data_IF_981460134244
#
_entry.id   IF_981460134244
#
_cell.length_a   1.000
_cell.length_b   1.000
_cell.length_c   1.000
_cell.angle_alpha   90.00
_cell.angle_beta   90.00
_cell.angle_gamma   90.00
#
_symmetry.space_group_name_H-M   'P 1'
#
loop_
_entity.id
_entity.type
_entity.pdbx_description
1 polymer ?
#
# COMPACT_ATOMS: atom_id res chain seq x y z
N UNK A 1 -1.69 10.50 5.54
CA UNK A 1 -1.62 8.95 5.26
C UNK A 1 -2.02 8.01 6.70
N UNK A 2 -2.97 7.29 6.50
CA UNK A 2 -3.32 6.20 7.60
C UNK A 2 -3.03 4.90 7.72
N UNK A 3 -1.81 4.66 7.96
CA UNK A 3 -1.26 3.31 7.81
C UNK A 3 -1.28 2.53 9.16
N UNK A 4 -1.68 3.07 10.18
CA UNK A 4 -1.89 2.19 11.53
C UNK A 4 -3.59 1.37 11.64
N UNK A 5 -4.47 1.84 10.68
CA UNK A 5 -5.95 1.71 10.42
C UNK A 5 -6.19 2.60 10.28
N UNK A 6 -7.65 2.41 10.37
CA UNK A 6 -8.76 3.44 9.07
C UNK A 6 -8.88 4.62 10.09
N UNK A 7 -8.84 4.93 11.49
CA UNK A 7 -8.91 5.44 12.25
C UNK A 7 -8.69 6.73 12.12
N UNK A 8 -7.19 7.22 11.87
CA UNK A 8 -6.56 8.68 11.41
C UNK A 8 -6.94 9.62 10.35
N UNK A 9 -7.84 8.30 9.49
CA UNK A 9 -8.17 8.38 8.05
C UNK A 9 -9.66 8.99 8.42
N UNK A 10 -10.25 8.33 8.88
CA UNK A 10 -11.24 8.71 9.31
C UNK A 10 -11.78 10.12 10.33
N UNK A 11 -10.52 10.41 11.28
CA UNK A 11 -10.24 11.35 12.26
C UNK A 11 -10.22 12.91 11.25
N UNK A 12 -9.46 12.39 10.44
CA UNK A 12 -8.78 13.52 8.98
C UNK A 12 -10.09 14.09 8.49
N UNK A 13 -10.91 12.91 7.59
CA UNK A 13 -11.61 13.57 6.51
C UNK A 13 -13.06 14.19 7.40
N UNK A 14 -13.30 13.49 8.93
CA UNK A 14 -14.27 13.98 9.69
C UNK A 14 -13.99 15.23 10.06
N UNK A 15 -12.57 15.64 9.81
CA UNK A 15 -12.18 17.33 10.88
C UNK A 15 -11.94 17.94 8.62
N UNK A 16 -12.44 17.74 7.86
CA UNK A 16 -12.37 18.56 6.73
C UNK A 16 -11.28 18.43 6.31
N UNK A 17 -10.07 17.43 6.16
CA UNK A 17 -9.04 17.48 5.35
C UNK A 17 -9.15 15.87 4.77
N UNK A 18 -8.00 15.97 3.76
CA UNK A 18 -8.10 14.88 2.53
C UNK A 18 -7.32 13.78 3.49
N UNK A 19 -7.11 12.25 2.92
CA UNK A 19 -7.27 11.28 3.55
C UNK A 19 -6.40 10.25 2.18
N UNK A 20 -5.23 9.64 2.22
CA UNK A 20 -5.12 8.54 1.43
C UNK A 20 -5.00 7.29 3.15
N UNK A 21 -5.52 6.32 2.27
CA UNK A 21 -5.97 5.05 2.97
C UNK A 21 -4.40 3.98 3.12
N UNK A 22 -4.17 3.72 3.57
CA UNK A 22 -2.69 2.70 3.57
C UNK A 22 -2.82 1.56 4.89
N UNK A 23 -3.39 1.25 5.13
CA UNK A 23 -3.66 0.32 5.97
C UNK A 23 -3.24 -0.72 6.13
N UNK A 24 -2.32 -1.11 6.90
CA UNK A 24 -0.46 -1.68 6.81
C UNK A 24 -1.02 -3.75 6.58
N UNK A 25 -2.45 -3.97 7.24
CA UNK A 25 -3.61 -4.91 6.99
C UNK A 25 -3.72 -5.31 5.86
N UNK A 26 -3.74 -4.32 4.85
CA UNK A 26 -4.08 -4.39 3.62
C UNK A 26 -3.02 -3.82 2.55
N UNK A 27 -2.45 -3.00 3.07
CA UNK A 27 -1.95 -1.96 2.15
C UNK A 27 -0.44 -2.61 2.06
N UNK A 28 0.36 -3.43 2.64
CA UNK A 28 1.64 -3.21 2.87
C UNK A 28 2.23 -4.20 1.80
N UNK A 29 2.72 -4.51 0.99
CA UNK A 29 2.87 -5.08 0.08
C UNK A 29 4.14 -6.63 0.14
N UNK A 30 5.01 -5.78 1.03
CA UNK A 30 6.42 -6.40 1.69
C UNK A 30 5.81 -7.71 2.65
N UNK A 31 4.90 -8.01 3.43
CA UNK A 31 3.54 -9.21 3.50
C UNK A 31 4.36 -10.44 2.40
N UNK A 32 4.09 -11.63 3.38
CA UNK A 32 3.54 -12.65 2.46
C UNK A 32 2.83 -12.79 1.82
N UNK A 33 2.62 -13.36 0.60
CA UNK A 33 1.29 -13.79 -0.42
C UNK A 33 1.00 -14.76 -0.02
N UNK A 34 1.54 -16.13 0.34
CA UNK A 34 1.49 -17.09 0.59
C UNK A 34 2.04 -17.84 2.36
N UNK A 35 1.60 -19.11 2.36
CA UNK A 35 2.60 -19.86 3.23
C UNK A 35 4.11 -19.47 3.18
N UNK A 36 4.53 -18.74 4.71
CA UNK A 36 5.97 -18.62 4.46
C UNK A 36 6.98 -19.72 3.91
N UNK A 37 7.07 -21.09 4.31
CA UNK A 37 7.40 -22.21 3.63
C UNK A 37 7.71 -22.25 2.32
N UNK A 38 6.52 -21.54 1.20
CA UNK A 38 6.63 -21.63 -0.20
C UNK A 38 7.29 -20.45 -0.61
N UNK A 39 7.47 -19.45 0.05
CA UNK A 39 7.62 -18.16 -0.93
C UNK A 39 9.14 -17.30 0.02
N UNK A 40 9.86 -16.78 -1.24
CA UNK A 40 11.12 -15.77 -0.55
C UNK A 40 10.87 -15.31 1.11
N UNK A 41 12.16 -15.02 2.01
CA UNK A 41 11.80 -14.24 2.42
C UNK A 41 11.14 -12.72 2.58
N UNK A 42 10.46 -12.66 3.38
CA UNK A 42 9.55 -11.42 4.06
C UNK A 42 9.73 -10.52 5.06
N UNK A 43 9.22 -9.87 5.58
CA UNK A 43 9.33 -8.80 6.90
C UNK A 43 8.25 -9.53 7.83
N UNK A 44 7.24 -10.72 7.35
CA UNK A 44 6.16 -11.27 8.46
C UNK A 44 5.20 -11.13 7.55
N UNK A 45 3.85 -10.63 8.55
CA UNK A 45 2.63 -10.84 8.06
C UNK A 45 2.05 -11.93 6.87
N UNK A 46 0.79 -11.92 6.13
CA UNK A 46 0.20 -12.40 5.19
C UNK A 46 -1.06 -11.44 4.72
N UNK A 47 -0.72 -11.17 3.77
CA UNK A 47 -1.12 -10.36 2.69
C UNK A 47 -1.91 -11.38 1.61
N UNK A 48 -2.63 -11.84 1.22
CA UNK A 48 -2.57 -12.80 0.45
C UNK A 48 -3.87 -11.54 -0.81
N UNK A 49 -3.70 -12.47 -2.16
CA UNK A 49 -4.59 -11.57 -3.25
C UNK A 49 -5.82 -11.45 -2.57
N UNK A 50 -6.67 -12.14 -2.75
CA UNK A 50 -7.67 -11.90 -1.84
C UNK A 50 -8.12 -10.91 -1.23
N UNK A 51 -7.50 -10.77 0.00
CA UNK A 51 -7.31 -9.87 0.97
C UNK A 51 -7.06 -8.50 0.51
N UNK A 52 -6.49 -8.10 0.09
CA UNK A 52 -6.26 -6.81 -0.69
C UNK A 52 -6.98 -6.53 -1.87
N UNK A 53 -7.51 -7.78 -2.60
CA UNK A 53 -8.72 -6.84 -2.97
C UNK A 53 -9.97 -6.78 -2.08
N UNK A 54 -10.16 -7.55 -0.96
CA UNK A 54 -11.15 -7.11 -0.09
C UNK A 54 -11.36 -5.87 0.25
N UNK A 55 -10.21 -5.22 0.27
CA UNK A 55 -10.17 -3.69 1.25
C UNK A 55 -11.12 -2.96 0.27
N UNK A 56 -12.57 -1.63 1.01
CA UNK A 56 -12.96 -1.02 0.90
C UNK A 56 -12.01 0.37 1.39
N UNK A 57 -11.56 1.39 0.68
CA UNK A 57 -11.22 2.33 1.26
C UNK A 57 -11.53 3.89 1.68
N UNK A 58 -13.16 3.24 1.65
CA UNK A 58 -14.25 4.14 2.25
C UNK A 58 -14.55 3.80 2.98
N UNK A 59 -14.32 3.94 4.67
CA UNK A 59 -15.02 3.24 5.91
C UNK A 59 -17.07 3.78 5.41
N UNK A 60 -17.62 2.73 5.60
CA UNK A 60 -19.29 2.38 6.01
C UNK A 60 -19.55 3.83 6.62
N UNK A 61 -19.11 4.08 8.14
CA UNK A 61 -18.78 5.45 8.91
C UNK A 61 -18.85 6.56 8.39
N UNK A 62 -18.62 6.83 6.88
CA UNK A 62 -18.26 8.19 6.24
C UNK A 62 -19.47 8.41 5.77
N UNK A 63 -19.70 9.98 5.71
CA UNK A 63 -21.00 10.37 5.28
C UNK A 63 -20.86 10.22 3.50
N UNK A 64 -21.38 11.07 3.07
CA UNK A 64 -21.15 10.92 1.54
C UNK A 64 -20.14 11.67 1.27
N UNK A 65 -20.26 13.15 1.92
CA UNK A 65 -19.65 14.61 2.33
C UNK A 65 -18.20 13.89 2.11
N UNK A 66 -17.90 13.40 3.37
CA UNK A 66 -17.03 13.14 4.37
C UNK A 66 -16.09 11.65 2.87
N UNK A 67 -16.43 10.91 2.66
CA UNK A 67 -16.10 9.76 1.46
C UNK A 67 -15.34 10.49 0.58
N UNK A 68 -15.71 11.73 0.03
CA UNK A 68 -14.98 12.61 -1.16
C UNK A 68 -14.01 12.84 -0.80
N UNK A 69 -13.76 13.08 0.33
CA UNK A 69 -12.17 13.94 0.98
C UNK A 69 -11.21 12.15 1.11
N UNK A 70 -11.42 10.91 0.74
CA UNK A 70 -10.97 9.80 0.67
C UNK A 70 -10.38 10.10 -0.07
N UNK A 71 -8.97 10.25 -0.75
CA UNK A 71 -8.17 10.69 -1.80
C UNK A 71 -7.81 9.73 -2.61
N UNK A 72 -7.96 8.51 -2.24
CA UNK A 72 -7.19 7.31 -2.26
C UNK A 72 -6.88 6.09 -1.73
N UNK A 73 -6.38 5.38 -2.27
CA UNK A 73 -5.33 4.33 -1.57
C UNK A 73 -4.01 4.34 -2.22
N UNK A 74 -2.88 3.53 -1.38
CA UNK A 74 -1.92 3.50 -1.30
C UNK A 74 -0.97 2.35 -0.83
N UNK A 75 -0.77 1.35 -2.15
CA UNK A 75 0.35 0.20 -1.93
C UNK A 75 1.69 1.00 -1.41
N UNK A 76 2.30 0.13 -0.01
CA UNK A 76 3.50 0.28 0.39
C UNK A 76 4.40 -1.32 0.39
N UNK A 77 5.69 -0.64 -0.09
CA UNK A 77 6.27 -2.14 -0.07
C UNK A 77 7.88 -0.76 0.68
N UNK A 78 8.31 -1.92 1.29
CA UNK A 78 9.49 -1.86 2.25
C UNK A 78 10.35 -2.78 1.90
N UNK A 79 11.91 -2.57 1.75
CA UNK A 79 12.69 -3.63 1.01
C UNK A 79 13.71 -4.23 1.44
N UNK A 80 13.24 -4.02 3.03
CA UNK A 80 14.36 -3.96 3.84
C UNK A 80 15.01 -6.35 3.52
N UNK A 81 13.81 -7.13 3.24
CA UNK A 81 13.83 -8.42 2.94
C UNK A 81 13.95 -8.62 1.71
N UNK A 82 14.14 -7.41 0.23
CA UNK A 82 13.60 -7.63 -0.87
C UNK A 82 15.12 -6.90 -1.77
N UNK A 83 15.86 -7.70 -1.97
CA UNK A 83 17.14 -7.38 -2.20
C UNK A 83 17.54 -7.23 -3.59
N UNK A 84 16.67 -7.89 -4.39
CA UNK A 84 16.74 -7.36 -6.40
C UNK A 84 14.95 -6.84 -6.68
N UNK A 85 15.68 -6.28 -8.12
CA UNK A 85 14.06 -5.81 -8.53
C UNK A 85 12.99 -7.09 -8.98
N UNK A 86 13.63 -8.38 -9.42
CA UNK A 86 12.80 -9.04 -9.46
C UNK A 86 11.77 -9.59 -8.34
N UNK A 87 12.66 -9.50 -7.30
CA UNK A 87 11.63 -9.87 -6.03
C UNK A 87 10.71 -8.45 -5.59
N UNK A 88 10.88 -7.28 -5.91
CA UNK A 88 9.93 -6.05 -6.30
C UNK A 88 9.00 -6.61 -6.57
N UNK A 89 8.97 -7.16 -8.37
CA UNK A 89 7.88 -7.48 -8.93
C UNK A 89 7.10 -8.51 -8.50
N UNK A 90 8.17 -9.51 -8.43
CA UNK A 90 6.81 -10.96 -7.74
C UNK A 90 6.15 -10.17 -6.06
N UNK A 91 7.16 -9.26 -5.53
CA UNK A 91 5.48 -8.60 -4.11
C UNK A 91 4.85 -7.66 -4.65
N UNK A 92 5.27 -7.09 -5.70
CA UNK A 92 3.88 -6.37 -5.86
C UNK A 92 2.56 -6.79 -6.41
N UNK A 93 3.60 -7.78 -7.95
CA UNK A 93 2.46 -8.22 -8.69
C UNK A 93 2.02 -9.71 -7.93
N UNK A 94 0.32 -10.17 -8.12
CA UNK A 94 -0.26 -8.74 -9.36
C UNK A 94 -1.59 -8.40 -8.10
N UNK A 95 -1.17 -8.23 -6.69
CA UNK A 95 -1.67 -7.74 -5.76
C UNK A 95 -1.71 -5.71 -5.99
N UNK A 96 -1.25 -5.53 -6.18
CA UNK A 96 -1.36 -4.21 -6.98
C UNK A 96 -2.29 -3.59 -7.58
N UNK A 97 -2.26 -4.70 -8.75
CA UNK A 97 -3.51 -4.57 -9.56
C UNK A 97 -5.07 -4.94 -9.28
N UNK A 98 -5.09 -5.63 -8.07
CA UNK A 98 -6.05 -5.72 -7.23
C UNK A 98 -6.77 -4.39 -6.85
N UNK A 99 -6.24 -3.66 -6.43
CA UNK A 99 -6.75 -1.96 -6.30
C UNK A 99 -7.83 -1.06 -7.21
N UNK A 100 -7.38 -1.49 -8.47
CA UNK A 100 -7.47 -0.78 -9.21
C UNK A 100 -9.08 -0.59 -9.61
N UNK A 101 -9.63 -1.60 -9.56
CA UNK A 101 -11.06 -1.84 -10.07
C UNK A 101 -11.84 -0.08 -8.95
N UNK A 102 -11.39 -0.67 -7.36
CA UNK A 102 -12.03 0.04 -6.39
C UNK A 102 -12.01 1.26 -6.19
N UNK A 103 -10.86 1.77 -6.74
CA UNK A 103 -10.18 3.50 -6.66
C UNK A 103 -11.26 4.12 -7.84
N UNK A 104 -11.03 3.55 -8.74
CA UNK A 104 -11.57 3.96 -9.88
C UNK A 104 -13.33 4.28 -9.67
N UNK A 105 -14.12 3.40 -8.98
CA UNK A 105 -15.36 3.33 -8.55
C UNK A 105 -15.62 4.65 -7.54
N UNK A 106 -14.80 4.82 -6.34
CA UNK A 106 -15.26 5.55 -5.51
C UNK A 106 -14.64 6.95 -5.88
N UNK A 107 -14.28 7.18 -6.88
CA UNK A 107 -13.48 8.57 -7.34
C UNK A 107 -14.47 9.09 -8.29
N UNK A 108 -15.35 10.32 -8.01
CA UNK A 108 -16.08 10.76 -9.28
C UNK A 108 -16.00 10.76 -10.88
N UNK A 109 -16.00 10.89 -11.51
CA UNK A 109 -15.75 11.40 -12.80
C UNK A 109 -14.98 12.62 -12.94
N UNK A 110 -15.70 13.27 -12.70
CA UNK A 110 -15.05 15.18 -11.79
C UNK A 110 -13.78 15.57 -11.10
N UNK A 111 -13.25 14.20 -10.78
CA UNK A 111 -12.82 14.88 -9.81
C UNK A 111 -10.92 14.28 -11.11
N UNK A 112 -9.97 15.13 -11.13
CA UNK A 112 -8.61 15.66 -11.19
C UNK A 112 -8.25 13.94 -11.32
N UNK A 113 -8.04 12.86 -12.85
CA UNK A 113 -7.23 11.66 -12.15
C UNK A 113 -5.85 11.99 -11.31
N UNK A 114 -6.10 10.82 -10.83
CA UNK A 114 -4.79 10.63 -9.46
C UNK A 114 -4.50 9.55 -10.57
N UNK A 115 -2.92 9.92 -10.68
CA UNK A 115 -2.09 8.85 -10.83
C UNK A 115 -1.88 8.18 -9.84
N UNK A 116 -2.03 6.75 -9.76
CA UNK A 116 -1.91 5.46 -8.28
C UNK A 116 -0.01 5.68 -8.56
N UNK A 117 0.63 6.81 -7.58
CA UNK A 117 1.36 6.86 -7.34
C UNK A 117 1.78 5.63 -6.27
N UNK A 118 2.70 5.00 -6.77
CA UNK A 118 3.28 3.47 -6.32
C UNK A 118 4.68 4.45 -5.76
N UNK A 119 4.86 5.26 -4.82
CA UNK A 119 5.17 5.20 -3.54
C UNK A 119 6.89 4.07 -3.83
N UNK A 120 7.27 4.00 -4.37
CA UNK A 120 8.55 3.02 -4.15
C UNK A 120 9.78 3.79 -3.48
N UNK A 121 10.07 3.72 -2.64
CA UNK A 121 10.42 4.13 -1.31
C UNK A 121 12.38 4.42 -1.84
N UNK A 122 13.15 5.44 -2.97
CA UNK A 122 14.05 4.94 -2.95
C UNK A 122 14.98 5.02 -1.87
N UNK A 123 15.64 3.93 -1.49
CA UNK A 123 16.70 3.75 -0.73
C UNK A 123 17.96 4.46 -1.73
N UNK A 124 18.92 5.39 -0.80
CA UNK A 124 19.86 5.61 -1.79
C UNK A 124 21.03 4.51 -1.61
N UNK A 125 21.44 4.01 -2.64
CA UNK A 125 22.65 3.06 -2.70
C UNK A 125 23.10 2.66 -2.05
N UNK A 126 23.20 1.33 -1.51
CA UNK A 126 23.83 1.09 -0.04
C UNK A 126 25.89 1.21 -0.53
N UNK A 127 26.20 2.32 0.01
CA UNK A 127 28.05 1.52 -0.42
C UNK A 127 28.23 0.99 -0.02
N UNK A 128 28.74 -0.36 -0.53
CA UNK A 128 29.17 -1.77 -0.13
C UNK A 128 30.80 -0.74 0.44
N UNK A 129 31.24 -1.00 1.22
CA UNK A 129 32.26 -0.18 2.00
C UNK A 129 33.27 -1.52 1.93
N UNK A 130 34.12 -1.40 0.57
CA UNK A 130 35.13 -2.34 0.56
C UNK A 130 36.66 -2.32 1.77
N UNK A 131 35.83 -3.17 2.97
CA UNK A 131 36.81 -3.16 3.78
C UNK A 131 38.33 -4.47 3.10
N UNK A 132 39.74 -3.21 3.00
CA UNK A 132 40.69 -3.91 2.31
C UNK A 132 41.12 -4.93 3.42
N UNK A 133 41.05 -6.40 3.33
CA UNK A 133 41.71 -7.46 4.05
C UNK A 133 43.01 -6.96 4.68
N UNK A 134 43.58 -6.66 5.67
CA UNK A 134 44.85 -7.24 6.59
C UNK A 134 45.01 -8.78 6.95
#
# INVERSE_FOLDING_TARGET
MSWRGEEGGIAAVTSGHRAIMTPGAYCYLDSYQDAPYSQPEAIGGYLPLKKVYSYNPVPASLTAEQAKLVYGVQGNLWVEYIPTPEHVEYMIYPRILARWPEVTAAIPPSSPRHDMTVALGAMPPCRISSHPSR
#
